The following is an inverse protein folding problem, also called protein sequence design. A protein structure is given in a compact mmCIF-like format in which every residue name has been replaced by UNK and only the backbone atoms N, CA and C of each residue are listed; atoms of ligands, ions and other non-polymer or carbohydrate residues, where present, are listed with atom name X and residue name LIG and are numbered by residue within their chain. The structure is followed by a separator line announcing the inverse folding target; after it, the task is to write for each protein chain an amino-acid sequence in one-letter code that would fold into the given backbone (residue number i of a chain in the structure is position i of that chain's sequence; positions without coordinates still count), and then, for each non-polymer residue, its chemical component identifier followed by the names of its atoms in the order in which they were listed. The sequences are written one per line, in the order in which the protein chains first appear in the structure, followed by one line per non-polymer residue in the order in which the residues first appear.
data_IF_929292429178
#
_entry.id   IF_929292429178
#
_cell.length_a   1.000
_cell.length_b   1.000
_cell.length_c   1.000
_cell.angle_alpha   90.00
_cell.angle_beta   90.00
_cell.angle_gamma   90.00
#
_symmetry.space_group_name_H-M   'P 1'
#
loop_
_entity.id
_entity.type
_entity.pdbx_description
1 polymer ?
#
# COMPACT_ATOMS: atom_id res chain seq x y z
N UNK A 1 -9.69 -8.17 -16.77
CA UNK A 1 -10.00 -7.32 -15.71
C UNK A 1 -9.63 -7.08 -14.35
N UNK A 2 -9.52 -5.78 -13.70
CA UNK A 2 -8.67 -5.89 -12.23
C UNK A 2 -9.48 -5.82 -11.99
N UNK A 3 -9.23 -6.19 -10.17
CA UNK A 3 -10.56 -5.76 -9.07
C UNK A 3 -9.70 -4.59 -8.11
N UNK A 4 -10.29 -3.92 -7.70
CA UNK A 4 -10.14 -2.43 -7.23
C UNK A 4 -10.77 -2.28 -5.65
N UNK A 5 -10.69 -3.11 -4.63
CA UNK A 5 -11.34 -3.16 -3.59
C UNK A 5 -10.70 -2.23 -2.57
N UNK A 6 -11.51 -1.61 -1.42
CA UNK A 6 -10.77 -2.02 -0.24
C UNK A 6 -9.78 -2.61 0.66
N UNK A 7 -9.43 -2.11 1.23
CA UNK A 7 -8.84 -2.88 2.48
C UNK A 7 -9.31 -3.04 3.62
N UNK A 8 -9.69 -4.12 3.84
CA UNK A 8 -10.14 -4.68 5.55
C UNK A 8 -9.91 -3.74 6.47
N UNK A 9 -10.40 -3.35 7.26
CA UNK A 9 -9.89 -1.87 8.24
C UNK A 9 -10.79 -1.46 9.45
N UNK A 10 -10.17 -1.56 9.92
CA UNK A 10 -11.39 -0.93 11.55
C UNK A 10 -11.77 0.60 10.96
N UNK A 11 -13.23 1.22 11.03
CA UNK A 11 -13.42 2.08 10.72
C UNK A 11 -12.54 3.87 11.41
N UNK A 12 -12.51 4.75 10.52
CA UNK A 12 -11.57 5.75 11.28
C UNK A 12 -11.82 6.45 12.96
N UNK A 13 -13.19 6.25 12.80
CA UNK A 13 -13.85 6.62 14.07
C UNK A 13 -14.27 5.38 15.22
N UNK A 14 -12.97 4.04 14.85
CA UNK A 14 -13.49 3.03 15.74
C UNK A 14 -12.29 3.42 16.94
N UNK A 15 -12.60 3.38 18.09
CA UNK A 15 -11.90 3.84 18.85
C UNK A 15 -10.46 2.50 18.92
N UNK A 16 -10.80 0.85 18.73
CA UNK A 16 -10.24 0.21 18.45
C UNK A 16 -9.38 -0.14 16.82
N UNK A 17 -8.10 0.45 16.95
CA UNK A 17 -7.93 0.35 15.28
C UNK A 17 -6.67 -1.41 15.56
N UNK A 18 -7.51 -1.71 14.27
CA UNK A 18 -6.74 -3.26 13.87
C UNK A 18 -5.64 -3.12 13.40
N UNK A 19 -4.55 -3.83 14.12
CA UNK A 19 -2.93 -3.84 13.54
C UNK A 19 -2.90 -4.96 12.37
N UNK A 20 -1.45 -3.89 11.62
CA UNK A 20 -1.40 -4.53 10.20
C UNK A 20 -1.54 -6.16 10.03
N UNK A 21 -1.13 -6.79 10.90
CA UNK A 21 -1.31 -8.43 10.94
C UNK A 21 -2.81 -8.93 10.67
N UNK A 22 -3.95 -8.00 11.09
CA UNK A 22 -5.34 -8.37 10.80
C UNK A 22 -5.58 -8.40 9.37
N UNK A 23 -4.63 -7.83 8.86
CA UNK A 23 -4.69 -8.37 6.66
C UNK A 23 -4.27 -9.79 6.22
N UNK A 24 -4.03 -10.53 7.17
CA UNK A 24 -4.35 -11.54 7.02
C UNK A 24 -5.55 -12.38 6.75
N UNK A 25 -6.53 -11.71 7.49
CA UNK A 25 -7.88 -12.37 7.56
C UNK A 25 -8.69 -11.75 6.69
N UNK A 26 -7.71 -10.76 6.05
CA UNK A 26 -8.52 -10.49 4.32
C UNK A 26 -8.38 -11.57 2.81
N UNK A 27 -6.52 -11.86 3.39
CA UNK A 27 -5.94 -12.76 2.15
C UNK A 27 -6.96 -13.87 2.13
N UNK A 28 -7.26 -14.69 3.23
CA UNK A 28 -8.67 -15.96 3.77
C UNK A 28 -9.62 -15.50 3.10
N UNK A 29 -10.39 -14.59 4.03
CA UNK A 29 -11.54 -14.33 3.31
C UNK A 29 -11.25 -14.15 1.47
N UNK A 30 -10.76 -13.63 0.80
CA UNK A 30 -10.54 -13.19 -0.67
C UNK A 30 -10.21 -14.76 -0.90
N UNK A 31 -9.36 -15.50 -0.48
CA UNK A 31 -9.46 -17.27 -1.09
C UNK A 31 -10.42 -17.86 -1.15
N UNK A 32 -11.52 -17.73 0.01
CA UNK A 32 -12.74 -18.28 -0.06
C UNK A 32 -13.98 -17.44 -0.74
N UNK A 33 -14.16 -16.61 -1.28
CA UNK A 33 -14.90 -15.45 -1.74
C UNK A 33 -14.52 -14.90 -3.48
N UNK A 34 -13.31 -15.04 -3.81
CA UNK A 34 -12.55 -14.60 -4.45
C UNK A 34 -12.70 -15.18 -5.73
N UNK A 35 -12.91 -14.63 -6.95
CA UNK A 35 -12.77 -15.55 -8.00
C UNK A 35 -11.69 -15.82 -8.68
N UNK A 36 -10.63 -16.59 -8.88
CA UNK A 36 -9.99 -17.58 -9.79
C UNK A 36 -9.89 -16.76 -11.49
N UNK A 37 -10.79 -15.93 -11.68
CA UNK A 37 -10.34 -15.75 -13.22
C UNK A 37 -10.18 -13.96 -13.14
N UNK A 38 -9.76 -13.18 -11.92
CA UNK A 38 -9.15 -12.41 -12.50
C UNK A 38 -7.64 -12.75 -12.19
N UNK A 39 -6.83 -11.86 -12.76
CA UNK A 39 -5.64 -11.65 -12.63
C UNK A 39 -4.73 -11.24 -11.49
N UNK A 40 -5.48 -10.26 -10.97
CA UNK A 40 -5.10 -9.52 -10.05
C UNK A 40 -5.79 -8.39 -8.76
N UNK A 41 -5.42 -7.83 -7.99
CA UNK A 41 -6.43 -7.19 -7.18
C UNK A 41 -5.50 -6.02 -6.53
N UNK A 42 -5.54 -4.57 -7.36
CA UNK A 42 -4.93 -3.68 -6.87
C UNK A 42 -5.45 -2.51 -5.52
N UNK A 43 -5.27 -2.70 -4.45
CA UNK A 43 -5.76 -1.92 -3.56
C UNK A 43 -5.78 -0.43 -3.54
N UNK A 44 -7.04 -0.17 -3.33
CA UNK A 44 -6.79 1.34 -2.97
C UNK A 44 -6.46 1.74 -1.48
N UNK A 45 -6.29 3.05 -1.02
CA UNK A 45 -5.19 3.32 -0.09
C UNK A 45 -6.41 3.55 1.14
N UNK A 46 -7.43 3.59 0.81
CA UNK A 46 -8.67 3.92 2.00
C UNK A 46 -8.53 4.83 3.07
N UNK A 47 -7.20 5.91 2.88
CA UNK A 47 -7.74 6.91 3.86
C UNK A 47 -6.56 6.72 4.91
N UNK A 48 -6.13 5.63 4.46
CA UNK A 48 -5.07 5.37 5.77
C UNK A 48 -3.49 6.07 5.03
N UNK A 49 -2.85 6.28 6.07
CA UNK A 49 -1.19 7.49 5.89
C UNK A 49 -0.74 6.21 4.81
N UNK A 50 0.60 7.19 4.25
CA UNK A 50 1.46 6.56 3.06
C UNK A 50 2.25 5.36 3.66
N UNK A 51 2.62 4.95 5.11
CA UNK A 51 3.41 4.18 5.25
C UNK A 51 2.21 3.18 5.70
N UNK A 52 1.07 3.74 6.03
CA UNK A 52 0.27 2.33 6.94
C UNK A 52 -0.19 1.45 5.53
N UNK A 53 -0.53 2.34 4.35
CA UNK A 53 -1.43 1.39 2.95
C UNK A 53 0.29 0.35 2.61
N UNK A 54 1.34 1.15 2.63
CA UNK A 54 2.47 0.04 2.30
C UNK A 54 3.00 -1.25 3.52
N UNK A 55 2.75 -1.14 4.21
CA UNK A 55 2.92 -1.63 5.92
C UNK A 55 1.67 -2.85 5.13
N UNK A 56 0.38 -2.51 5.38
CA UNK A 56 -0.88 -3.85 5.06
C UNK A 56 -0.27 -4.25 3.69
N UNK A 57 -0.31 -3.24 2.67
CA UNK A 57 -0.16 -4.42 1.05
C UNK A 57 1.13 -5.70 1.37
N UNK A 58 2.26 -5.00 2.32
CA UNK A 58 3.36 -6.61 2.20
C UNK A 58 3.10 -6.97 3.73
N UNK A 59 1.93 -6.90 3.98
CA UNK A 59 1.63 -8.05 5.19
C UNK A 59 0.80 -9.10 4.44
N UNK A 60 -0.32 -8.71 3.37
CA UNK A 60 -0.65 -9.27 2.95
C UNK A 60 -0.12 -9.82 1.67
N UNK A 61 1.23 -9.44 1.36
CA UNK A 61 1.70 -10.44 0.28
C UNK A 61 2.93 -11.61 0.88
N UNK A 62 2.65 -10.96 2.29
CA UNK A 62 4.19 -11.86 2.75
C UNK A 62 2.82 -13.12 3.22
N UNK A 63 1.54 -13.51 3.56
CA UNK A 63 0.48 -14.33 3.57
C UNK A 63 0.79 -15.54 3.62
N UNK A 64 1.09 -15.50 1.80
CA UNK A 64 1.37 -16.73 1.40
C UNK A 64 0.81 -16.68 -0.43
N UNK A 65 1.21 -17.77 -0.89
CA UNK A 65 0.80 -18.17 -2.39
C UNK A 65 -0.89 -18.12 -2.53
N UNK A 66 -1.17 -16.99 -3.51
CA UNK A 66 -2.19 -16.14 -3.62
C UNK A 66 -2.76 -16.66 -5.13
N UNK A 67 -3.84 -17.04 -5.40
CA UNK A 67 -3.99 -17.27 -6.76
C UNK A 67 -4.29 -15.79 -8.08
N UNK A 68 -3.90 -15.02 -7.19
CA UNK A 68 -3.98 -13.80 -7.81
C UNK A 68 -2.85 -12.78 -7.23
N UNK A 69 -2.38 -11.78 -8.23
CA UNK A 69 -1.26 -11.10 -7.63
C UNK A 69 -1.94 -9.57 -6.89
N UNK A 70 -1.71 -9.43 -5.99
CA UNK A 70 -1.56 -8.44 -4.64
C UNK A 70 -0.79 -7.03 -4.72
N UNK A 71 -1.27 -5.73 -5.98
CA UNK A 71 -0.64 -4.77 -5.51
C UNK A 71 -1.51 -3.53 -5.32
N UNK A 72 -1.06 -2.64 -5.91
CA UNK A 72 -1.72 -1.12 -5.38
C UNK A 72 -1.95 -0.70 -6.22
N UNK A 73 -3.46 0.18 -6.04
CA UNK A 73 -3.48 1.74 -7.04
C UNK A 73 -3.88 2.19 -6.50
N UNK A 74 -2.71 3.08 -5.30
CA UNK A 74 -2.80 4.39 -4.79
C UNK A 74 -2.97 5.66 -5.51
N UNK A 75 -3.40 6.75 -4.81
CA UNK A 75 -3.31 7.85 -4.85
C UNK A 75 -3.34 8.75 -3.49
N UNK A 76 -3.75 9.42 -2.96
CA UNK A 76 -3.22 9.50 -1.89
C UNK A 76 -1.95 9.49 -1.16
N UNK A 77 -1.96 7.77 -0.62
CA UNK A 77 -0.83 7.58 0.06
C UNK A 77 0.78 7.24 -0.84
N UNK A 78 0.04 7.42 -2.31
CA UNK A 78 1.47 7.85 -3.22
C UNK A 78 1.74 9.42 -3.03
N UNK A 79 0.81 10.05 -3.45
CA UNK A 79 1.34 11.62 -3.68
C UNK A 79 1.02 12.23 -2.31
N UNK A 80 0.71 12.06 -1.35
CA UNK A 80 0.41 12.93 -0.11
C UNK A 80 2.20 13.37 0.18
N UNK A 81 3.19 12.72 -0.01
CA UNK A 81 4.82 12.76 0.52
C UNK A 81 5.19 14.56 -0.70
N UNK A 82 4.97 13.39 -2.00
CA UNK A 82 4.77 14.65 -3.08
C UNK A 82 4.47 15.62 -2.72
N UNK A 83 3.10 16.10 -2.62
CA UNK A 83 2.47 17.24 -2.26
C UNK A 83 3.02 18.20 -1.42
N UNK A 84 3.68 17.38 0.06
CA UNK A 84 4.14 18.22 0.99
C UNK A 84 5.50 18.43 0.85
N UNK A 85 6.46 17.89 0.06
CA UNK A 85 7.79 18.03 -0.65
C UNK A 85 7.30 19.32 -1.52
N UNK A 86 6.49 19.49 -2.42
CA UNK A 86 6.52 20.23 -3.92
C UNK A 86 6.18 21.73 -2.93
N UNK A 87 5.29 21.91 -2.09
CA UNK A 87 3.93 22.68 -1.91
C UNK A 87 3.69 23.61 -2.72
N UNK A 88 3.51 23.67 -3.83
CA UNK A 88 3.66 24.99 -5.40
C UNK A 88 4.56 25.15 -6.34
N UNK A 89 5.70 24.97 -4.88
CA UNK A 89 7.16 25.57 -5.56
C UNK A 89 7.94 24.68 -6.75
N UNK A 90 8.24 25.71 -8.00
CA UNK A 90 9.10 25.29 -8.78
C UNK A 90 10.57 24.72 -8.31
N UNK A 91 10.94 25.33 -7.52
CA UNK A 91 12.16 24.97 -6.74
C UNK A 91 12.42 23.61 -6.26
N UNK A 92 11.08 23.00 -5.95
CA UNK A 92 11.70 21.67 -5.18
C UNK A 92 10.53 20.92 -5.92
N UNK A 93 10.49 20.92 -7.20
CA UNK A 93 10.39 19.52 -7.77
C UNK A 93 11.38 18.46 -7.95
N UNK A 94 12.32 18.55 -7.92
CA UNK A 94 13.27 17.27 -7.52
C UNK A 94 13.28 16.81 -6.23
N UNK A 95 12.70 17.49 -5.07
CA UNK A 95 12.18 17.16 -3.93
C UNK A 95 11.36 16.02 -3.95
N UNK A 96 10.36 16.60 -4.80
CA UNK A 96 8.80 16.01 -5.10
C UNK A 96 9.51 14.87 -5.82
N UNK A 97 9.76 14.79 -6.80
CA UNK A 97 10.30 13.50 -7.65
C UNK A 97 10.88 12.60 -6.43
N UNK A 98 11.65 12.93 -5.46
CA UNK A 98 12.50 12.16 -4.58
C UNK A 98 11.60 11.37 -3.96
N UNK A 99 10.55 12.05 -3.76
CA UNK A 99 9.60 11.83 -2.33
C UNK A 99 8.66 10.74 -3.16
N UNK A 100 8.55 11.01 -4.19
CA UNK A 100 7.17 9.80 -5.23
C UNK A 100 7.95 8.71 -5.31
N UNK A 101 9.35 8.76 -5.61
CA UNK A 101 10.24 7.73 -6.40
C UNK A 101 10.23 6.85 -4.91
N UNK A 102 10.78 7.71 -3.63
CA UNK A 102 10.67 6.69 -2.71
C UNK A 102 9.89 6.26 -2.06
N UNK A 103 8.38 6.36 -1.84
CA UNK A 103 7.10 5.76 -1.90
C UNK A 103 6.95 4.60 -3.08
N UNK A 104 6.96 4.87 -4.19
CA UNK A 104 6.83 3.56 -5.41
C UNK A 104 7.74 2.87 -5.16
N UNK A 105 8.83 3.01 -4.52
CA UNK A 105 9.77 2.06 -4.29
C UNK A 105 9.73 1.36 -2.86
N UNK A 106 9.03 1.72 -1.71
CA UNK A 106 8.41 1.01 -0.47
C UNK A 106 7.70 0.39 -1.12
N UNK A 107 6.24 0.53 -2.04
CA UNK A 107 5.03 -0.11 -1.98
C UNK A 107 5.21 -1.22 -3.63
N UNK A 108 6.46 -0.96 -4.04
CA UNK A 108 7.30 -1.83 -5.15
C UNK A 108 7.58 -2.86 -4.04
N UNK A 109 8.61 -2.86 -3.02
CA UNK A 109 8.69 -3.97 -2.18
C UNK A 109 7.43 -4.17 -1.52
N UNK A 110 6.76 -3.57 -0.93
CA UNK A 110 5.39 -4.29 -0.18
C UNK A 110 4.69 -5.22 -1.02
N UNK A 111 4.59 -4.92 -2.60
CA UNK A 111 3.79 -5.88 -3.27
C UNK A 111 5.03 -7.22 -3.45
N UNK A 112 6.09 -7.57 -2.98
CA UNK A 112 6.98 -8.62 -3.42
C UNK A 112 6.81 -9.36 -1.85
N UNK A 113 6.26 -8.46 -0.20
CA UNK A 113 6.20 -8.88 0.74
C UNK A 113 7.93 -8.88 0.92
N UNK A 114 8.74 -7.98 0.71
CA UNK A 114 10.02 -7.48 1.12
C UNK A 114 10.29 -5.91 1.45
N UNK A 115 9.00 -4.98 1.97
CA UNK A 115 9.62 -3.86 2.86
C UNK A 115 9.68 -4.49 4.09
N UNK A 116 10.43 -3.74 4.62
CA UNK A 116 11.15 -3.44 5.67
C UNK A 116 10.56 -1.43 6.35
N UNK A 117 10.59 -1.31 7.45
CA UNK A 117 10.24 -0.27 8.04
C UNK A 117 11.54 0.64 8.19
N UNK A 118 12.59 0.40 8.20
CA UNK A 118 14.15 0.86 7.67
C UNK A 118 14.07 1.20 6.35
N UNK A 119 13.47 0.71 5.29
CA UNK A 119 13.03 1.46 4.21
C UNK A 119 12.68 3.27 4.44
N UNK A 120 12.07 3.05 5.05
CA UNK A 120 11.31 4.59 5.26
C UNK A 120 12.73 5.76 5.37
N UNK A 121 13.43 5.36 6.29
CA UNK A 121 14.28 5.98 6.10
C UNK A 121 15.71 5.81 5.29
N UNK A 122 15.93 4.70 4.62
CA UNK A 122 16.80 4.40 3.55
C UNK A 122 16.38 5.16 2.42
N UNK A 123 18.07 5.33 2.13
CA UNK A 123 17.38 6.27 0.27
C UNK A 123 16.84 4.94 -0.87
N UNK A 124 16.27 5.35 -1.49
CA UNK A 124 16.16 4.29 -2.37
C UNK A 124 17.07 4.21 -3.55
N UNK A 125 17.44 2.92 -3.65
CA UNK A 125 18.42 3.13 -4.56
C UNK A 125 18.86 2.96 -6.21
#
# INVERSE_FOLDING_TARGET
MLLKPNMVLSGKDCPQQASVGSSEGYCQLLETRGSAAVPGIVFLSGGQTDQQATEHLNAMNQFGDLPWQLSFSYGRALQAPVLKAWKGDQANVAKAQQAFYHRAWCNSKARFGKYTEDMETAKAA
#
